data_IF_954304767505
#
_entry.id   IF_954304767505
#
_cell.length_a   1.000
_cell.length_b   1.000
_cell.length_c   1.000
_cell.angle_alpha   90.00
_cell.angle_beta   90.00
_cell.angle_gamma   90.00
#
_symmetry.space_group_name_H-M   'P 1'
#
loop_
_entity.id
_entity.type
_entity.pdbx_description
1 polymer ?
#
# COMPACT_ATOMS: atom_id res chain seq x y z
N UNK A 1 -4.80 3.91 7.23
CA UNK A 1 -4.02 3.25 8.13
C UNK A 1 -2.79 2.87 6.79
N UNK A 2 -2.59 2.32 6.15
CA UNK A 2 -0.98 2.61 5.32
C UNK A 2 -0.80 3.67 4.87
N UNK A 3 -1.27 4.31 4.35
CA UNK A 3 -1.06 5.09 3.29
C UNK A 3 -1.15 7.08 4.32
N UNK A 4 -1.34 6.54 5.27
CA UNK A 4 -1.95 7.75 6.39
C UNK A 4 -1.43 8.10 7.69
N UNK A 5 -1.50 6.77 8.03
CA UNK A 5 -1.14 6.66 9.69
C UNK A 5 0.98 5.75 10.01
N UNK A 6 1.06 4.94 8.54
CA UNK A 6 2.40 4.45 8.70
C UNK A 6 2.42 2.91 9.29
N UNK A 7 1.22 2.39 9.09
CA UNK A 7 1.38 1.47 9.52
C UNK A 7 1.73 0.11 8.54
N UNK A 8 2.32 -1.05 9.38
CA UNK A 8 2.73 -2.26 8.93
C UNK A 8 1.43 -3.04 8.12
N UNK A 9 1.80 -3.63 6.51
CA UNK A 9 0.27 -4.14 6.16
C UNK A 9 -0.41 -5.24 7.53
N UNK A 10 0.54 -5.84 8.25
CA UNK A 10 0.93 -6.76 9.04
C UNK A 10 0.21 -6.33 10.46
N UNK A 11 0.33 -4.88 11.06
CA UNK A 11 -0.39 -4.13 12.18
C UNK A 11 -1.86 -4.41 11.96
N UNK A 12 -2.19 -3.67 10.21
CA UNK A 12 -3.07 -3.83 9.79
C UNK A 12 -4.18 -4.67 10.32
N UNK A 13 -3.57 -6.15 9.54
CA UNK A 13 -4.05 -7.61 9.28
C UNK A 13 -4.11 -7.71 11.01
N UNK A 14 -3.37 -7.17 12.03
CA UNK A 14 -3.58 -7.77 13.37
C UNK A 14 -4.92 -6.83 13.95
N UNK A 15 -4.87 -5.43 13.79
CA UNK A 15 -5.97 -5.20 14.61
C UNK A 15 -7.88 -4.97 13.85
N UNK A 16 -7.30 -5.27 12.64
CA UNK A 16 -8.59 -5.65 11.54
C UNK A 16 -9.15 -7.31 11.84
N UNK A 17 -8.08 -7.86 12.98
CA UNK A 17 -8.85 -9.82 12.86
C UNK A 17 -8.85 -10.21 11.57
N UNK A 18 -8.21 -9.97 10.46
CA UNK A 18 -8.46 -10.28 9.01
C UNK A 18 -6.73 -10.63 8.46
N UNK A 19 -6.87 -11.73 7.27
CA UNK A 19 -5.84 -12.16 7.02
C UNK A 19 -4.94 -11.16 5.78
N UNK A 20 -3.65 -11.06 6.41
CA UNK A 20 -2.94 -10.05 5.37
C UNK A 20 -3.10 -9.65 3.82
N UNK A 21 -3.56 -11.05 3.20
CA UNK A 21 -3.72 -10.65 1.92
C UNK A 21 -5.09 -10.22 1.48
N UNK A 22 -5.34 -10.21 2.22
CA UNK A 22 -7.40 -9.58 2.55
C UNK A 22 -6.91 -7.70 2.71
N UNK A 23 -6.21 -6.82 3.52
CA UNK A 23 -5.65 -5.78 3.65
C UNK A 23 -5.31 -5.62 2.09
N UNK A 24 -3.88 -6.32 1.97
CA UNK A 24 -3.18 -5.74 0.40
C UNK A 24 -4.52 -5.88 -0.93
N UNK A 25 -5.19 -7.08 -0.61
CA UNK A 25 -5.99 -7.08 -1.80
C UNK A 25 -6.78 -5.27 -1.96
N UNK A 26 -7.40 -5.29 -0.26
CA UNK A 26 -8.70 -4.09 -0.24
C UNK A 26 -7.80 -2.62 -0.35
N UNK A 27 -6.45 -2.49 -0.21
CA UNK A 27 -5.86 -1.10 -0.24
C UNK A 27 -5.11 -1.07 -1.75
N UNK A 28 -4.45 -2.46 -2.66
CA UNK A 28 -4.42 -2.40 -4.26
C UNK A 28 -5.44 -1.82 -4.87
N UNK A 29 -7.15 -2.47 -4.54
CA UNK A 29 -8.54 -2.46 -5.48
C UNK A 29 -8.92 -0.91 -5.02
N UNK A 30 -8.57 -0.54 -3.74
CA UNK A 30 -8.51 0.74 -3.11
C UNK A 30 -8.04 1.71 -4.25
N UNK A 31 -7.03 1.58 -3.98
CA UNK A 31 -5.70 2.72 -4.83
C UNK A 31 -5.95 2.68 -6.00
N UNK A 32 -6.68 1.70 -7.07
CA UNK A 32 -6.72 1.67 -8.38
C UNK A 32 -8.56 2.59 -8.96
N UNK A 33 -9.40 2.32 -7.67
CA UNK A 33 -10.54 2.81 -7.58
C UNK A 33 -10.36 4.11 -7.31
N UNK A 34 -9.72 4.97 -6.24
CA UNK A 34 -9.31 6.01 -6.09
C UNK A 34 -8.45 6.84 -7.67
N UNK A 35 -7.16 6.12 -8.00
CA UNK A 35 -6.68 6.29 -9.08
C UNK A 35 -7.85 6.62 -10.47
N UNK A 36 -8.52 6.06 -10.54
CA UNK A 36 -9.64 5.99 -11.62
C UNK A 36 -10.87 7.22 -10.84
N UNK A 37 -10.88 7.45 -10.18
CA UNK A 37 -11.92 8.67 -9.62
C UNK A 37 -10.85 10.08 -9.86
N UNK A 38 -9.65 9.83 -9.56
CA UNK A 38 -8.87 11.09 -9.85
C UNK A 38 -7.86 10.93 -11.21
N UNK A 39 -8.19 10.47 -11.90
CA UNK A 39 -7.54 10.80 -13.47
C UNK A 39 -8.08 11.93 -14.05
N UNK A 40 -9.35 12.29 -13.80
CA UNK A 40 -9.36 13.81 -14.57
C UNK A 40 -8.63 14.97 -14.35
N UNK A 41 -8.74 14.79 -12.75
CA UNK A 41 -7.71 16.06 -11.93
C UNK A 41 -6.48 15.58 -12.38
N UNK A 42 -5.53 14.57 -11.93
CA UNK A 42 -4.40 14.44 -12.30
C UNK A 42 -3.89 15.03 -14.28
N UNK A 43 -4.78 14.86 -14.52
CA UNK A 43 -4.84 15.24 -16.07
C UNK A 43 -4.29 16.62 -16.25
N UNK A 44 -5.67 17.42 -15.60
CA UNK A 44 -6.20 18.65 -16.28
C UNK A 44 -4.69 19.78 -15.02
N UNK A 45 -4.15 18.83 -14.29
CA UNK A 45 -2.88 19.57 -13.45
C UNK A 45 -1.67 18.90 -14.08
N UNK A 46 -1.54 18.54 -15.05
CA UNK A 46 -0.45 17.53 -15.47
C UNK A 46 0.36 16.60 -14.63
N UNK A 47 0.01 15.60 -14.08
CA UNK A 47 0.78 15.02 -12.46
C UNK A 47 0.17 13.27 -13.15
N UNK A 48 0.19 12.99 -14.89
CA UNK A 48 -0.33 11.91 -14.86
C UNK A 48 1.51 11.47 -15.14
N UNK A 49 2.24 10.26 -14.16
CA UNK A 49 3.13 9.59 -14.64
C UNK A 49 3.59 9.35 -16.21
N UNK A 50 5.03 9.84 -16.42
CA UNK A 50 5.17 8.86 -18.07
C UNK A 50 4.75 7.35 -17.78
N UNK A 51 5.12 6.70 -18.78
CA UNK A 51 4.88 4.89 -19.32
C UNK A 51 5.49 4.47 -18.57
N UNK A 52 6.69 4.79 -18.55
CA UNK A 52 7.66 3.95 -17.64
C UNK A 52 7.66 3.71 -16.12
N UNK A 53 6.87 4.34 -15.14
CA UNK A 53 6.55 4.33 -13.82
C UNK A 53 5.90 3.41 -13.45
N UNK A 54 5.13 2.44 -14.29
CA UNK A 54 3.71 1.45 -13.29
C UNK A 54 4.29 0.42 -13.37
N UNK A 55 5.59 0.13 -13.46
CA UNK A 55 6.03 -1.44 -13.50
C UNK A 55 6.95 -1.29 -12.03
N UNK A 56 7.16 -0.50 -11.08
CA UNK A 56 7.75 -0.45 -9.87
C UNK A 56 6.99 -1.08 -8.50
N UNK A 57 5.82 -0.65 -8.94
CA UNK A 57 4.56 -0.61 -7.41
C UNK A 57 4.22 -2.37 -7.16
N UNK A 58 5.08 -3.47 -7.78
CA UNK A 58 4.95 -5.12 -7.42
C UNK A 58 6.30 -5.49 -6.34
N UNK A 59 7.34 -4.81 -6.96
CA UNK A 59 8.17 -5.49 -6.33
C UNK A 59 9.25 -4.99 -5.12
N UNK A 60 8.67 -3.81 -4.92
CA UNK A 60 9.10 -3.06 -3.59
C UNK A 60 8.02 -3.99 -2.36
N UNK A 61 7.05 -4.71 -2.24
CA UNK A 61 6.56 -4.71 -1.20
C UNK A 61 7.14 -6.04 -0.61
N UNK A 62 7.92 -6.94 -1.81
CA UNK A 62 8.59 -8.14 -1.48
C UNK A 62 9.57 -8.29 -0.11
N UNK A 63 10.12 -6.76 -0.16
CA UNK A 63 11.42 -6.44 0.78
C UNK A 63 11.21 -6.01 1.74
N UNK A 64 9.70 -6.14 2.73
CA UNK A 64 10.13 -5.77 4.10
C UNK A 64 10.00 -6.35 5.38
N UNK A 65 9.90 -7.61 5.28
CA UNK A 65 10.11 -8.14 6.37
C UNK A 65 11.53 -9.46 6.49
N UNK A 66 12.38 -8.69 6.68
CA UNK A 66 13.61 -9.76 6.77
C UNK A 66 14.17 -8.96 7.99
N UNK A 67 13.99 -8.30 8.81
CA UNK A 67 14.58 -7.78 10.22
C UNK A 67 13.25 -8.26 11.66
N UNK A 68 13.52 -9.38 11.83
CA UNK A 68 13.15 -9.85 12.98
C UNK A 68 14.01 -9.05 14.53
N UNK A 69 13.64 -7.92 15.28
CA UNK A 69 14.18 -7.68 16.31
C UNK A 69 13.39 -8.06 17.29
N UNK A 70 13.87 -9.15 17.79
CA UNK A 70 13.37 -9.52 18.97
C UNK A 70 13.45 -8.33 20.01
N UNK A 71 12.64 -8.33 20.86
CA UNK A 71 12.95 -7.03 22.03
C UNK A 71 12.05 -7.61 23.04
N UNK A 72 11.99 -7.95 24.40
CA UNK A 72 11.68 -8.72 24.96
C UNK A 72 10.15 -7.93 25.62
N UNK A 73 9.42 -9.21 26.71
CA UNK A 73 7.92 -9.00 27.23
C UNK A 73 8.68 -8.98 28.58
N UNK A 74 8.12 -7.81 29.07
CA UNK A 74 8.68 -7.87 30.72
C UNK A 74 7.66 -9.03 31.65
#
# INVERSE_FOLDING_TARGET
LADVEGFAYKEIAEILEIPIGTVMSRIHRGRKALEKQLHEYAESRNLLPDDDDATADMVDVIEQDATDEEVPVP
#
